data_IF_120108442964
#
_entry.id   IF_120108442964
#
_cell.length_a   1.000
_cell.length_b   1.000
_cell.length_c   1.000
_cell.angle_alpha   90.00
_cell.angle_beta   90.00
_cell.angle_gamma   90.00
#
_symmetry.space_group_name_H-M   'P 1'
#
loop_
_entity.id
_entity.type
_entity.pdbx_description
1 polymer ?
#
# COMPACT_ATOMS: atom_id res chain seq x y z
N UNK A 1 65.22 0.32 15.83
CA UNK A 1 65.01 -1.20 15.69
C UNK A 1 65.15 -1.88 14.69
N UNK A 2 65.77 -3.24 14.51
CA UNK A 2 64.83 -3.71 12.88
C UNK A 2 64.03 -4.76 13.72
N UNK A 3 62.93 -4.48 12.29
CA UNK A 3 61.93 -6.33 12.05
C UNK A 3 62.06 -5.99 10.54
N UNK A 4 62.54 -7.21 9.95
CA UNK A 4 62.60 -6.95 8.72
C UNK A 4 61.85 -8.79 8.10
N UNK A 5 60.86 -8.86 7.47
CA UNK A 5 60.25 -10.15 6.42
C UNK A 5 59.45 -11.13 7.37
N UNK A 6 59.00 -11.79 6.79
CA UNK A 6 58.37 -12.38 5.01
C UNK A 6 57.04 -13.46 5.31
N UNK A 7 55.78 -13.78 4.93
CA UNK A 7 56.56 -13.87 2.95
C UNK A 7 54.69 -13.46 2.78
N UNK A 8 54.88 -12.98 1.30
CA UNK A 8 53.87 -13.12 -0.04
C UNK A 8 53.68 -14.54 -0.13
N UNK A 9 52.09 -14.81 -0.56
CA UNK A 9 51.90 -15.80 -1.37
C UNK A 9 50.49 -15.32 -2.22
N UNK A 10 50.40 -14.89 -2.91
CA UNK A 10 48.82 -14.80 -4.09
C UNK A 10 48.55 -16.56 -4.21
N UNK A 11 47.09 -16.36 -4.58
CA UNK A 11 46.65 -17.49 -5.62
C UNK A 11 44.73 -16.98 -5.34
N UNK A 12 44.68 -16.42 -6.70
CA UNK A 12 43.70 -16.15 -7.07
C UNK A 12 42.89 -16.98 -7.47
N UNK A 13 41.47 -17.50 -6.90
CA UNK A 13 40.90 -19.03 -7.34
C UNK A 13 39.08 -17.83 -8.09
N UNK A 14 38.91 -17.50 -9.48
CA UNK A 14 37.73 -17.62 -9.83
C UNK A 14 36.77 -18.27 -9.89
N UNK A 15 36.01 -18.38 -8.77
CA UNK A 15 34.40 -19.18 -9.40
C UNK A 15 33.01 -18.74 -9.53
N UNK A 16 32.68 -18.33 -10.86
CA UNK A 16 31.50 -17.95 -11.37
C UNK A 16 30.69 -19.12 -11.26
N UNK A 17 29.59 -19.08 -10.00
CA UNK A 17 28.71 -20.38 -10.10
C UNK A 17 27.05 -20.03 -11.13
N UNK A 18 27.60 -20.08 -12.56
CA UNK A 18 26.43 -19.51 -13.14
C UNK A 18 25.65 -21.14 -12.87
N UNK A 19 24.55 -21.63 -12.43
CA UNK A 19 23.76 -22.29 -12.64
C UNK A 19 22.84 -22.19 -13.41
N UNK A 20 23.28 -22.60 -14.62
CA UNK A 20 21.93 -22.35 -15.77
C UNK A 20 21.72 -23.72 -15.81
N UNK A 21 20.30 -24.06 -15.41
CA UNK A 21 19.41 -25.23 -15.89
C UNK A 21 18.89 -25.00 -17.34
N UNK A 22 19.46 -25.30 -18.54
CA UNK A 22 18.50 -25.32 -19.72
C UNK A 22 17.75 -26.76 -19.87
N UNK A 23 16.31 -26.62 -19.57
CA UNK A 23 15.33 -27.22 -20.19
C UNK A 23 15.52 -27.52 -21.42
N UNK A 24 14.91 -28.51 -21.97
CA UNK A 24 15.40 -28.74 -23.63
C UNK A 24 14.04 -28.32 -24.07
N UNK A 25 14.18 -27.59 -25.01
CA UNK A 25 12.85 -27.11 -26.49
C UNK A 25 12.40 -28.20 -27.04
N UNK A 26 11.35 -29.02 -26.77
CA UNK A 26 10.26 -29.67 -27.48
C UNK A 26 9.07 -29.34 -27.55
N UNK A 27 8.87 -29.35 -29.09
CA UNK A 27 7.77 -28.68 -29.39
C UNK A 27 6.55 -29.53 -29.21
N UNK A 28 5.19 -28.64 -28.35
CA UNK A 28 4.10 -29.12 -28.80
C UNK A 28 2.93 -28.41 -29.72
N UNK A 29 3.54 -29.45 -30.72
CA UNK A 29 2.20 -29.18 -31.34
C UNK A 29 1.00 -29.66 -31.12
N UNK A 30 0.19 -28.38 -31.72
CA UNK A 30 -1.70 -28.54 -31.32
C UNK A 30 -2.16 -29.16 -32.63
N UNK A 31 -2.43 -30.41 -32.18
CA UNK A 31 -3.47 -31.33 -33.39
C UNK A 31 -4.69 -31.34 -32.60
N UNK A 32 -5.11 -29.99 -33.53
CA UNK A 32 -6.92 -30.03 -33.09
C UNK A 32 -7.29 -31.77 -33.80
N UNK A 33 -7.61 -32.48 -33.37
CA UNK A 33 -8.93 -33.25 -33.47
C UNK A 33 -10.57 -33.02 -33.35
N UNK A 34 -11.13 -32.87 -34.25
CA UNK A 34 -12.91 -33.44 -34.30
C UNK A 34 -13.01 -34.61 -34.13
N UNK A 35 -13.70 -34.38 -33.59
CA UNK A 35 -14.38 -35.12 -33.46
C UNK A 35 -16.32 -35.35 -32.61
N UNK A 36 -17.65 -36.22 -33.11
CA UNK A 36 -18.66 -36.00 -32.62
C UNK A 36 -19.29 -36.48 -31.88
N UNK A 37 -19.99 -36.51 -31.19
CA UNK A 37 -21.40 -36.81 -30.13
C UNK A 37 -21.18 -37.90 -29.25
N UNK A 38 -21.34 -38.17 -28.26
CA UNK A 38 -22.78 -37.89 -27.56
C UNK A 38 -22.80 -38.22 -26.07
N UNK A 39 -24.31 -37.51 -25.46
CA UNK A 39 -24.92 -37.87 -24.69
C UNK A 39 -23.98 -38.11 -23.21
N UNK A 40 -24.50 -37.43 -21.80
CA UNK A 40 -24.36 -38.06 -20.77
C UNK A 40 -24.48 -36.71 -19.64
N UNK A 41 -25.47 -36.92 -18.66
CA UNK A 41 -26.01 -35.36 -18.06
C UNK A 41 -25.81 -36.03 -16.55
N UNK A 42 -24.52 -34.88 -15.89
CA UNK A 42 -24.76 -35.22 -14.43
C UNK A 42 -24.32 -33.43 -14.25
N UNK A 43 -24.88 -33.01 -12.92
CA UNK A 43 -24.95 -32.02 -12.98
C UNK A 43 -24.12 -31.44 -11.90
N UNK A 44 -23.89 -30.13 -12.62
CA UNK A 44 -22.93 -28.99 -12.17
C UNK A 44 -23.25 -28.25 -11.78
N UNK A 45 -23.26 -27.55 -10.62
CA UNK A 45 -23.67 -25.84 -9.66
C UNK A 45 -23.43 -24.73 -11.21
N UNK A 46 -24.28 -24.28 -10.96
CA UNK A 46 -23.70 -22.67 -11.62
C UNK A 46 -22.47 -21.77 -11.12
N UNK A 47 -21.54 -22.42 -11.75
CA UNK A 47 -20.53 -21.47 -11.79
C UNK A 47 -20.70 -19.50 -12.45
N UNK A 48 -20.54 -18.94 -11.53
CA UNK A 48 -21.00 -17.78 -11.78
C UNK A 48 -20.18 -16.96 -12.77
N UNK A 49 -20.16 -16.58 -13.95
CA UNK A 49 -19.41 -16.52 -15.21
C UNK A 49 -18.66 -15.24 -14.45
N UNK A 50 -17.18 -16.27 -14.13
CA UNK A 50 -15.85 -14.97 -13.82
C UNK A 50 -15.81 -14.58 -14.84
N UNK A 51 -16.01 -12.97 -15.21
CA UNK A 51 -15.55 -11.86 -16.11
C UNK A 51 -13.80 -11.80 -16.18
N UNK A 52 -13.58 -12.92 -16.54
CA UNK A 52 -11.92 -12.52 -17.20
C UNK A 52 -12.16 -11.29 -17.60
N UNK A 53 -11.35 -9.73 -17.71
CA UNK A 53 -11.16 -8.69 -18.38
C UNK A 53 -10.49 -9.21 -19.50
N UNK A 54 -10.46 -8.80 -20.52
CA UNK A 54 -9.96 -9.71 -22.13
C UNK A 54 -8.49 -9.24 -21.88
N UNK A 55 -7.89 -10.38 -21.82
CA UNK A 55 -6.52 -9.96 -22.01
C UNK A 55 -5.70 -9.19 -23.06
N UNK A 56 -5.11 -8.14 -22.95
CA UNK A 56 -4.77 -7.27 -23.75
C UNK A 56 -5.52 -5.88 -24.11
N UNK A 57 -6.26 -5.75 -23.51
CA UNK A 57 -7.19 -4.32 -23.34
C UNK A 57 -5.91 -3.39 -22.10
N UNK A 58 -5.49 -2.29 -23.35
CA UNK A 58 -4.15 -1.64 -22.63
C UNK A 58 -5.08 -1.35 -21.38
N UNK A 59 -4.21 -1.52 -20.11
CA UNK A 59 -4.95 -0.88 -18.71
C UNK A 59 -5.00 0.67 -18.81
N UNK A 60 -6.14 1.64 -18.54
CA UNK A 60 -5.88 2.80 -18.34
C UNK A 60 -5.39 3.44 -17.40
N UNK A 61 -5.29 2.87 -16.43
CA UNK A 61 -4.78 3.59 -15.26
C UNK A 61 -3.16 3.29 -15.71
N UNK A 62 -2.40 2.35 -16.08
CA UNK A 62 -1.13 2.36 -16.46
C UNK A 62 -0.71 3.65 -18.08
N UNK A 63 -1.92 3.56 -18.76
CA UNK A 63 -1.53 4.48 -19.81
C UNK A 63 -1.55 5.84 -19.20
N UNK A 64 -2.77 5.85 -17.91
CA UNK A 64 -2.95 7.50 -17.81
C UNK A 64 -1.25 8.09 -16.97
N UNK A 65 -0.78 6.76 -16.27
CA UNK A 65 0.45 7.10 -15.66
C UNK A 65 1.92 6.93 -16.59
N UNK A 66 1.85 6.42 -17.85
CA UNK A 66 2.63 6.97 -18.85
C UNK A 66 2.38 8.01 -19.34
N UNK A 67 0.92 8.58 -19.73
CA UNK A 67 0.84 10.23 -19.27
C UNK A 67 1.40 11.09 -19.12
N UNK A 68 1.51 10.63 -17.59
CA UNK A 68 2.12 11.15 -16.64
C UNK A 68 3.65 11.24 -17.00
N UNK A 69 4.34 10.26 -17.31
CA UNK A 69 6.13 9.64 -17.47
C UNK A 69 6.13 9.22 -16.07
N UNK A 70 5.03 9.23 -15.55
CA UNK A 70 5.14 7.55 -14.42
C UNK A 70 5.39 5.69 -14.86
N UNK A 71 5.50 5.25 -14.40
CA UNK A 71 5.54 3.66 -14.22
C UNK A 71 6.17 3.20 -15.71
N UNK A 72 6.83 3.90 -16.37
CA UNK A 72 7.57 3.47 -17.69
C UNK A 72 8.50 1.83 -18.04
N UNK A 73 8.26 1.62 -16.25
CA UNK A 73 9.53 0.51 -16.54
C UNK A 73 8.94 -0.77 -15.77
N UNK A 74 7.35 -0.76 -16.29
CA UNK A 74 6.52 -1.80 -16.09
C UNK A 74 5.71 -1.70 -17.18
N UNK A 75 5.20 -2.87 -17.72
CA UNK A 75 4.17 -3.65 -19.05
C UNK A 75 3.00 -3.97 -18.28
N UNK A 76 2.51 -4.24 -17.01
CA UNK A 76 1.13 -4.50 -16.55
C UNK A 76 1.44 -3.60 -15.31
N UNK A 77 -0.03 -2.93 -14.61
CA UNK A 77 -0.42 -2.25 -13.25
C UNK A 77 0.12 -3.65 -11.94
N UNK A 78 -0.55 -4.89 -11.99
CA UNK A 78 0.16 -5.72 -11.21
C UNK A 78 1.41 -5.67 -10.32
N UNK A 79 2.48 -4.92 -11.48
CA UNK A 79 3.89 -4.99 -11.49
C UNK A 79 4.16 -4.25 -10.58
N UNK A 80 3.28 -2.78 -9.99
CA UNK A 80 3.50 -1.77 -9.03
C UNK A 80 4.03 -1.88 -8.25
N UNK A 81 2.57 -2.82 -7.16
CA UNK A 81 3.34 -3.23 -5.81
C UNK A 81 4.87 -4.25 -5.77
N UNK A 82 4.46 -5.08 -6.18
CA UNK A 82 5.76 -5.77 -6.24
C UNK A 82 6.97 -5.37 -6.68
N UNK A 83 7.40 -4.48 -7.85
CA UNK A 83 8.74 -4.35 -8.17
C UNK A 83 8.72 -2.94 -7.39
N UNK A 84 7.97 -2.55 -6.33
CA UNK A 84 7.98 -1.03 -5.68
C UNK A 84 8.18 0.45 -6.71
N UNK A 85 7.33 0.38 -7.69
CA UNK A 85 7.20 1.63 -8.29
C UNK A 85 7.24 2.46 -8.05
N UNK A 86 7.43 3.74 -8.64
CA UNK A 86 6.89 5.28 -7.72
C UNK A 86 6.16 5.86 -8.26
N UNK A 87 4.96 6.74 -8.16
CA UNK A 87 3.97 7.27 -8.95
C UNK A 87 4.00 8.64 -7.78
N UNK A 88 4.85 9.73 -8.63
CA UNK A 88 4.95 11.24 -7.98
C UNK A 88 4.23 11.80 -8.26
N UNK A 89 2.92 12.32 -8.50
CA UNK A 89 1.84 13.44 -9.13
C UNK A 89 1.51 15.17 -8.33
N UNK A 90 2.62 15.19 -7.40
CA UNK A 90 2.36 16.09 -6.38
C UNK A 90 2.32 17.40 -6.97
N UNK A 91 1.37 18.57 -6.60
CA UNK A 91 0.86 19.73 -6.59
C UNK A 91 0.75 19.62 -8.44
N UNK A 92 -0.26 19.31 -8.75
CA UNK A 92 -0.93 19.21 -9.99
C UNK A 92 -1.70 19.62 -10.33
N UNK A 93 -2.72 20.29 -9.73
CA UNK A 93 -3.82 20.97 -9.53
C UNK A 93 -5.05 19.36 -9.98
N UNK A 94 -4.53 17.77 -10.09
CA UNK A 94 -5.58 17.13 -10.53
C UNK A 94 -6.64 16.81 -9.32
N UNK A 95 -7.66 16.63 -10.85
CA UNK A 95 -8.89 16.31 -9.98
C UNK A 95 -9.53 14.79 -9.86
N UNK A 96 -10.23 14.00 -9.43
CA UNK A 96 -11.01 13.07 -9.70
C UNK A 96 -11.04 12.36 -10.97
N UNK A 97 -12.26 13.78 -11.27
CA UNK A 97 -12.67 13.78 -13.07
C UNK A 97 -10.92 13.98 -14.20
N UNK A 98 -9.61 13.56 -13.52
CA UNK A 98 -8.38 13.98 -14.54
C UNK A 98 -8.44 12.92 -15.11
N UNK A 99 -8.38 11.49 -14.18
CA UNK A 99 -8.00 10.14 -13.88
C UNK A 99 -9.07 9.14 -14.23
N UNK A 100 -8.81 7.66 -14.68
CA UNK A 100 -9.63 6.85 -14.54
C UNK A 100 -10.67 6.57 -13.67
N UNK A 101 -12.19 6.73 -14.20
CA UNK A 101 -12.90 6.83 -13.21
C UNK A 101 -13.44 5.42 -12.76
N UNK A 102 -12.66 4.39 -12.06
CA UNK A 102 -12.77 2.94 -11.53
C UNK A 102 -11.28 2.74 -10.65
N UNK A 103 -11.85 1.86 -9.42
CA UNK A 103 -10.46 1.35 -8.88
C UNK A 103 -8.93 0.72 -9.92
N UNK A 104 -8.04 0.32 -9.22
CA UNK A 104 -6.95 0.20 -10.01
C UNK A 104 -7.20 -1.39 -10.25
N UNK A 105 -7.38 -1.85 -9.46
CA UNK A 105 -8.09 -3.07 -9.89
C UNK A 105 -6.60 -4.46 -9.35
N UNK A 106 -5.61 -3.40 -8.70
CA UNK A 106 -4.62 -4.26 -7.99
C UNK A 106 -4.78 -4.17 -6.69
N UNK A 107 -4.30 -5.77 -6.18
CA UNK A 107 -4.43 -5.98 -4.70
C UNK A 107 -2.67 -5.17 -3.96
N UNK A 108 -1.81 -4.51 -4.86
CA UNK A 108 -0.44 -4.02 -4.17
C UNK A 108 -0.02 -2.86 -4.73
N UNK A 109 0.02 -1.52 -4.39
CA UNK A 109 0.44 -0.51 -4.77
C UNK A 109 1.95 -0.36 -4.73
N UNK A 110 2.65 0.03 -5.32
CA UNK A 110 4.34 0.74 -4.76
C UNK A 110 4.35 2.02 -3.90
N UNK A 111 5.04 2.93 -4.40
CA UNK A 111 5.08 4.40 -3.46
C UNK A 111 3.86 5.44 -4.54
N UNK A 112 3.07 5.82 -3.78
CA UNK A 112 1.99 6.55 -4.54
C UNK A 112 1.82 8.20 -3.90
N UNK A 113 2.79 9.23 -4.20
CA UNK A 113 2.11 10.98 -3.77
C UNK A 113 1.66 11.50 -4.76
N UNK A 114 0.27 11.62 -3.91
CA UNK A 114 -1.03 12.47 -4.83
C UNK A 114 -1.10 13.86 -3.87
N UNK A 115 -0.06 14.38 -2.90
CA UNK A 115 -0.41 15.34 -1.71
C UNK A 115 -0.42 16.35 -2.79
N UNK A 116 -1.18 17.60 -2.23
CA UNK A 116 -1.53 19.14 -2.12
C UNK A 116 -2.04 19.10 -4.09
N UNK A 117 -3.09 17.90 -4.10
CA UNK A 117 -3.88 18.32 -5.39
C UNK A 117 -5.15 18.80 -5.57
N UNK A 118 -6.47 18.20 -5.93
CA UNK A 118 -7.64 18.63 -5.79
C UNK A 118 -8.27 17.55 -5.78
N UNK A 119 -8.36 16.50 -4.78
CA UNK A 119 -9.37 15.14 -4.67
C UNK A 119 -9.94 15.82 -3.76
N UNK A 120 -11.24 14.90 -4.11
CA UNK A 120 -12.92 14.85 -3.37
C UNK A 120 -12.38 13.27 -2.64
N UNK A 121 -12.24 12.54 -3.25
CA UNK A 121 -11.99 11.14 -2.76
C UNK A 121 -10.93 10.02 -3.55
N UNK A 122 -10.74 9.12 -3.32
CA UNK A 122 -9.89 7.80 -3.14
C UNK A 122 -10.12 7.00 -3.31
N UNK A 123 -11.23 6.69 -4.28
CA UNK A 123 -12.21 5.21 -5.08
C UNK A 123 -11.51 4.55 -5.29
N UNK A 124 -10.06 4.97 -6.13
CA UNK A 124 -9.15 4.31 -7.49
C UNK A 124 -8.27 3.28 -6.15
N UNK A 125 -8.69 3.51 -4.89
CA UNK A 125 -7.80 2.43 -3.77
C UNK A 125 -8.73 1.65 -3.16
N UNK A 126 -9.82 1.24 -3.69
CA UNK A 126 -10.51 0.23 -3.72
C UNK A 126 -10.18 -1.36 -3.66
N UNK A 127 -10.23 -2.29 -3.04
CA UNK A 127 -9.76 -4.12 -3.50
C UNK A 127 -8.05 -3.78 -3.15
N UNK A 128 -7.36 -2.59 -2.65
CA UNK A 128 -5.78 -2.79 -2.41
C UNK A 128 -5.82 -3.05 -1.04
N UNK A 129 -4.95 -4.38 -0.87
CA UNK A 129 -4.72 -5.13 0.39
C UNK A 129 -3.45 -4.70 0.94
N UNK A 130 -2.47 -4.16 0.60
CA UNK A 130 -0.91 -3.41 0.93
C UNK A 130 -0.66 -2.30 -0.21
N UNK A 131 0.35 -1.46 0.28
CA UNK A 131 1.43 -0.36 0.34
C UNK A 131 2.80 -1.05 0.16
N UNK A 132 3.52 -1.04 -0.82
CA UNK A 132 4.75 -1.91 -0.73
C UNK A 132 5.53 -0.47 -0.12
N UNK A 133 5.88 0.41 -0.26
CA UNK A 133 6.58 1.67 0.24
C UNK A 133 5.51 2.47 1.07
N UNK A 134 5.38 3.59 0.35
CA UNK A 134 4.46 5.17 1.13
C UNK A 134 3.33 5.02 0.16
N UNK A 135 2.41 6.24 0.49
CA UNK A 135 1.00 6.39 0.34
C UNK A 135 0.54 8.06 0.92
N UNK A 136 0.78 9.28 0.39
CA UNK A 136 0.94 9.94 0.44
C UNK A 136 -0.07 10.62 -0.18
N UNK A 137 -1.85 10.81 0.18
CA UNK A 137 -2.56 11.92 -0.14
C UNK A 137 -3.10 12.98 0.58
N UNK A 138 -2.14 13.63 1.41
CA UNK A 138 -1.85 14.85 2.21
C UNK A 138 -2.46 16.21 1.09
N UNK A 139 -3.06 17.18 2.12
CA UNK A 139 -3.73 18.34 1.59
C UNK A 139 -4.59 18.62 0.41
N UNK A 140 -5.03 17.72 0.22
CA UNK A 140 -6.01 17.31 -0.26
C UNK A 140 -7.57 17.23 0.62
N UNK A 141 -8.08 18.43 0.74
CA UNK A 141 -9.26 19.12 1.78
C UNK A 141 -10.46 18.72 1.53
N UNK A 142 -10.76 18.34 0.08
CA UNK A 142 -12.11 17.77 -0.29
C UNK A 142 -12.00 16.10 0.16
N UNK A 143 -10.99 15.50 0.64
CA UNK A 143 -11.06 13.82 0.74
C UNK A 143 -11.94 14.12 2.37
N UNK A 144 -12.80 13.12 2.29
CA UNK A 144 -13.90 13.37 3.70
C UNK A 144 -13.80 11.54 3.68
N UNK A 145 -13.98 10.57 2.67
CA UNK A 145 -13.99 9.42 3.00
C UNK A 145 -12.58 8.87 2.91
N UNK A 146 -12.53 7.57 3.87
CA UNK A 146 -11.68 6.49 3.55
C UNK A 146 -11.73 5.57 3.90
N UNK A 147 -12.91 4.84 3.64
CA UNK A 147 -13.44 3.88 2.98
C UNK A 147 -12.83 2.81 1.96
N UNK A 148 -12.38 3.59 0.98
CA UNK A 148 -11.80 2.68 0.00
C UNK A 148 -10.54 1.83 0.36
N UNK A 149 -10.22 2.49 1.20
CA UNK A 149 -8.77 1.99 2.08
C UNK A 149 -9.04 0.64 2.89
N UNK A 150 -10.21 0.13 3.25
CA UNK A 150 -10.84 -0.79 4.10
C UNK A 150 -10.14 -2.34 3.62
N UNK A 151 -9.63 -2.36 2.80
CA UNK A 151 -8.62 -3.37 2.44
C UNK A 151 -7.49 -3.60 2.70
N UNK A 152 -6.80 -2.42 3.52
CA UNK A 152 -5.33 -2.51 4.00
C UNK A 152 -5.09 -2.77 4.70
N UNK A 153 -4.23 -4.08 5.13
CA UNK A 153 -3.79 -4.36 6.22
C UNK A 153 -1.85 -3.87 6.87
N UNK A 154 -1.40 -3.41 5.20
CA UNK A 154 0.51 -3.26 5.50
C UNK A 154 0.53 -2.39 4.91
N UNK A 155 1.30 -1.75 5.10
CA UNK A 155 2.06 -0.76 4.35
C UNK A 155 3.47 -0.69 4.86
N UNK A 156 4.23 -1.53 3.97
CA UNK A 156 5.82 -1.93 4.51
C UNK A 156 6.54 -0.13 3.83
N UNK A 157 7.61 -0.34 5.35
CA UNK A 157 8.53 0.06 5.74
C UNK A 157 8.78 2.29 5.13
N UNK A 158 7.51 2.94 4.20
CA UNK A 158 7.62 4.23 4.08
C UNK A 158 6.52 4.58 5.38
N UNK A 159 6.16 5.99 4.26
CA UNK A 159 5.09 7.20 4.95
C UNK A 159 3.89 6.74 4.69
N UNK A 160 2.67 6.63 5.65
CA UNK A 160 1.25 6.68 5.15
C UNK A 160 0.86 8.28 5.84
N UNK A 161 0.64 8.47 4.36
CA UNK A 161 -0.04 10.29 5.31
C UNK A 161 -0.99 10.79 4.76
N UNK A 162 -2.10 11.07 5.75
CA UNK A 162 -3.41 11.44 5.76
C UNK A 162 -3.39 13.17 6.25
N UNK A 163 -2.32 14.14 6.35
CA UNK A 163 -2.55 15.79 6.84
C UNK A 163 -3.30 16.30 6.01
N UNK A 164 -3.96 16.95 6.19
CA UNK A 164 -5.09 18.38 6.00
C UNK A 164 -5.86 18.28 5.28
N UNK A 165 -6.86 16.59 5.45
CA UNK A 165 -7.89 16.32 5.10
C UNK A 165 -9.14 17.13 5.78
N UNK A 166 -10.14 16.71 5.18
CA UNK A 166 -11.47 17.08 6.09
C UNK A 166 -12.17 15.92 6.57
N UNK A 167 -11.17 14.86 6.92
CA UNK A 167 -12.46 13.68 8.01
C UNK A 167 -12.47 14.05 9.03
N UNK A 168 -13.49 13.25 9.67
CA UNK A 168 -14.29 13.17 11.06
C UNK A 168 -14.11 12.24 11.52
N UNK A 169 -13.52 10.98 10.99
CA UNK A 169 -13.16 9.44 11.07
C UNK A 169 -12.17 9.20 10.36
N UNK A 170 -11.55 7.87 11.10
CA UNK A 170 -10.72 7.02 10.38
C UNK A 170 -11.29 5.98 9.57
N UNK A 171 -12.27 6.33 9.58
CA UNK A 171 -13.11 4.37 9.12
C UNK A 171 -12.60 3.64 7.71
N UNK A 172 -12.49 2.90 7.52
CA UNK A 172 -11.21 2.42 6.60
C UNK A 172 -10.17 1.71 6.49
N UNK A 173 -9.47 2.36 7.80
CA UNK A 173 -8.35 2.21 8.59
C UNK A 173 -8.04 0.84 9.33
N UNK A 174 -9.82 0.05 9.72
CA UNK A 174 -9.87 -0.92 10.64
C UNK A 174 -9.23 -1.92 10.72
N UNK A 175 -8.46 -2.36 9.72
CA UNK A 175 -7.82 -3.63 9.07
C UNK A 175 -6.39 -3.09 9.16
N UNK A 176 -5.79 -2.03 9.42
CA UNK A 176 -4.75 -1.86 9.48
C UNK A 176 -3.69 -2.21 10.36
N UNK A 177 -2.37 -3.31 10.44
CA UNK A 177 -2.28 -3.83 11.39
C UNK A 177 -0.34 -3.12 11.32
N UNK A 178 -0.16 -3.10 10.58
CA UNK A 178 1.43 -2.32 10.26
C UNK A 178 2.06 -1.09 9.30
N UNK A 179 2.43 -0.39 10.15
CA UNK A 179 2.80 0.76 9.00
C UNK A 179 4.26 1.38 9.63
N UNK A 180 5.33 1.76 8.86
CA UNK A 180 6.19 2.26 9.51
C UNK A 180 6.05 4.04 10.53
N UNK A 181 5.59 4.62 9.52
CA UNK A 181 5.37 6.00 9.90
C UNK A 181 3.95 5.94 9.70
N UNK A 182 3.01 6.86 10.50
CA UNK A 182 1.73 7.36 10.22
C UNK A 182 1.57 8.93 10.52
N UNK A 183 0.60 9.63 9.90
CA UNK A 183 0.69 10.86 9.71
C UNK A 183 -0.90 11.15 9.94
N UNK A 184 -1.92 11.19 10.76
CA UNK A 184 -3.26 11.72 11.00
C UNK A 184 -3.07 13.07 11.45
N UNK A 185 -2.26 14.14 11.30
CA UNK A 185 -2.43 15.28 11.85
C UNK A 185 -2.76 15.96 10.92
N UNK A 186 -3.09 17.83 11.61
CA UNK A 186 -3.69 18.41 10.72
C UNK A 186 -4.93 18.35 10.02
N UNK A 187 -5.87 17.29 11.07
CA UNK A 187 -7.01 17.13 10.45
C UNK A 187 -8.17 17.99 11.93
N UNK A 188 -8.21 19.05 11.48
CA UNK A 188 -8.84 19.76 12.85
C UNK A 188 -10.33 19.28 13.33
N UNK A 189 -11.06 18.22 12.35
CA UNK A 189 -12.57 17.87 12.26
C UNK A 189 -12.32 16.57 12.72
N UNK A 190 -11.26 15.81 12.86
CA UNK A 190 -10.94 15.01 13.12
C UNK A 190 -11.26 14.35 14.35
N UNK A 191 -12.36 13.74 14.83
CA UNK A 191 -12.90 13.16 16.34
C UNK A 191 -12.66 11.86 16.44
N UNK A 192 -12.99 11.15 15.85
CA UNK A 192 -12.91 9.52 16.00
C UNK A 192 -11.29 9.13 15.75
N UNK A 193 -10.74 8.32 16.03
CA UNK A 193 -9.54 7.52 16.14
C UNK A 193 -9.71 6.15 16.20
N UNK A 194 -11.07 5.43 16.40
CA UNK A 194 -11.07 4.28 16.87
C UNK A 194 -10.94 2.56 15.83
N UNK A 195 -10.74 3.59 14.96
CA UNK A 195 -10.38 2.37 13.31
C UNK A 195 -8.95 1.91 13.93
N UNK A 196 -8.06 2.70 14.71
CA UNK A 196 -6.73 2.50 14.51
C UNK A 196 -5.93 1.47 15.58
N UNK A 197 -7.57 1.06 16.39
CA UNK A 197 -7.87 -0.33 17.55
C UNK A 197 -6.64 -1.65 16.72
N UNK A 198 -7.02 -1.68 15.52
CA UNK A 198 -6.14 -3.02 14.77
C UNK A 198 -4.68 -2.79 14.62
N UNK A 199 -4.18 -1.65 14.74
CA UNK A 199 -2.80 -1.29 14.70
C UNK A 199 -1.81 -1.74 15.81
N UNK A 200 -0.69 -2.55 15.33
CA UNK A 200 0.08 -3.66 15.84
C UNK A 200 1.32 -2.78 16.33
N UNK A 201 1.81 -2.40 15.59
CA UNK A 201 3.48 -1.69 15.15
C UNK A 201 2.97 -0.69 13.97
N UNK A 202 4.10 0.70 14.88
CA UNK A 202 4.47 2.06 14.20
C UNK A 202 5.66 2.49 14.99
N UNK A 203 6.35 2.91 13.62
CA UNK A 203 7.82 3.43 14.53
C UNK A 203 7.36 5.18 15.23
N UNK A 204 6.16 5.88 14.18
CA UNK A 204 5.93 6.80 14.46
C UNK A 204 4.54 7.08 14.24
N UNK A 205 3.42 7.44 15.31
CA UNK A 205 1.96 8.19 14.95
C UNK A 205 1.95 9.79 14.75
N UNK A 206 2.06 10.58 14.22
CA UNK A 206 1.64 11.34 14.49
C UNK A 206 0.53 12.32 14.12
N UNK A 207 0.11 12.93 15.44
CA UNK A 207 -1.56 13.39 15.82
C UNK A 207 -1.50 14.87 16.12
N UNK A 208 -2.61 15.35 16.28
CA UNK A 208 -3.21 16.41 16.53
C UNK A 208 -3.17 16.56 17.87
N UNK A 209 -4.20 17.42 18.49
CA UNK A 209 -4.39 17.58 20.28
C UNK A 209 -4.95 16.29 20.57
N UNK A 210 -5.02 15.16 21.27
CA UNK A 210 -5.47 14.40 21.70
C UNK A 210 -6.77 15.01 22.57
N UNK A 211 -6.97 16.14 23.10
CA UNK A 211 -8.41 16.83 23.61
C UNK A 211 -9.04 17.09 22.32
N UNK A 212 -8.97 16.90 20.70
CA UNK A 212 -9.88 16.38 19.84
C UNK A 212 -10.46 15.64 19.84
N UNK A 213 -10.00 14.46 20.03
CA UNK A 213 -10.16 13.02 19.92
C UNK A 213 -11.84 12.62 20.79
N UNK A 214 -12.94 12.55 20.72
CA UNK A 214 -14.34 12.49 21.36
C UNK A 214 -14.31 10.65 21.00
N UNK A 215 -13.59 10.13 20.22
CA UNK A 215 -13.51 8.73 20.54
C UNK A 215 -12.19 7.60 19.81
N UNK A 216 -12.12 7.05 20.77
CA UNK A 216 -10.39 6.50 20.75
C UNK A 216 -10.41 5.09 20.56
N UNK A 217 -9.45 4.60 20.31
CA UNK A 217 -9.21 3.11 20.46
C UNK A 217 -9.52 2.62 22.06
N UNK A 218 -10.18 1.41 22.37
CA UNK A 218 -10.24 0.54 23.69
C UNK A 218 -9.21 0.24 23.85
N UNK A 219 -8.84 0.89 25.39
CA UNK A 219 -7.91 -0.09 26.62
C UNK A 219 -7.80 -1.52 26.26
N UNK A 220 -6.68 -1.78 26.18
CA UNK A 220 -6.55 -3.67 25.50
C UNK A 220 -6.29 -3.59 24.49
N UNK A 221 -6.96 -2.97 23.07
CA UNK A 221 -6.79 -2.93 21.62
C UNK A 221 -4.94 -2.94 21.43
N UNK A 222 -4.94 -3.77 20.53
CA UNK A 222 -3.20 -3.91 20.31
C UNK A 222 -2.84 -2.49 19.67
N UNK A 223 -3.46 -1.56 19.33
CA UNK A 223 -2.63 0.09 19.54
C UNK A 223 -2.45 0.37 21.15
N UNK A 224 -3.44 0.05 21.35
CA UNK A 224 -3.16 0.78 23.35
C UNK A 224 -2.20 -0.23 23.87
N UNK A 225 -2.23 -0.88 23.68
CA UNK A 225 -1.05 -2.16 24.30
C UNK A 225 0.25 -1.90 23.54
N UNK A 226 -0.04 -1.29 22.45
CA UNK A 226 1.61 -1.16 21.15
C UNK A 226 2.02 0.03 22.24
N UNK A 227 1.11 1.38 22.68
CA UNK A 227 1.76 2.35 22.89
C UNK A 227 2.38 1.87 24.34
N UNK A 228 1.64 1.18 25.38
CA UNK A 228 2.39 0.82 26.65
C UNK A 228 3.52 -0.28 26.53
N UNK A 229 3.90 -0.64 25.04
CA UNK A 229 4.72 -2.00 25.26
C UNK A 229 5.84 -1.25 24.47
N UNK A 230 5.73 0.10 23.49
CA UNK A 230 6.50 0.96 22.59
C UNK A 230 6.80 0.56 21.66
N UNK A 231 6.19 -1.19 21.04
CA UNK A 231 5.56 -0.87 19.91
C UNK A 231 5.24 0.19 18.68
N UNK A 232 4.53 1.13 19.17
CA UNK A 232 3.71 1.94 18.86
C UNK A 232 4.50 3.38 19.32
N UNK A 233 5.21 3.80 18.86
CA UNK A 233 5.09 5.89 19.73
C UNK A 233 4.40 6.64 18.82
N UNK A 234 3.84 6.95 19.59
CA UNK A 234 2.90 8.48 19.10
C UNK A 234 3.30 9.47 19.82
N UNK A 235 3.01 10.58 18.91
CA UNK A 235 3.73 12.47 19.22
C UNK A 235 2.63 13.00 18.05
N UNK A 236 2.57 14.30 19.07
CA UNK A 236 1.28 15.53 19.00
C UNK A 236 2.39 16.39 17.97
N UNK A 237 1.89 17.11 16.97
CA UNK A 237 2.63 18.07 16.20
C UNK A 237 2.48 19.22 16.75
N UNK A 238 1.95 19.70 17.98
CA UNK A 238 1.84 20.69 18.55
C UNK A 238 3.48 20.41 19.83
N UNK A 239 4.33 20.96 18.95
CA UNK A 239 5.54 20.80 20.04
C UNK A 239 6.35 19.44 20.41
N UNK A 240 6.08 18.62 19.72
CA UNK A 240 6.14 16.63 19.48
C UNK A 240 5.76 15.83 20.68
N UNK A 241 5.55 16.40 21.67
CA UNK A 241 5.02 15.50 22.83
C UNK A 241 4.61 14.47 22.59
N UNK A 242 5.16 13.60 23.61
CA UNK A 242 5.13 12.13 23.39
C UNK A 242 3.88 11.87 24.02
N UNK A 243 3.06 11.00 23.23
CA UNK A 243 1.28 10.65 23.39
C UNK A 243 1.66 9.19 24.38
N UNK A 244 0.67 9.07 25.19
CA UNK A 244 0.80 7.65 26.01
C UNK A 244 -1.19 6.89 25.67
N UNK A 245 -1.30 5.85 26.14
CA UNK A 245 -2.13 5.55 26.32
C UNK A 245 -3.45 6.03 26.81
N UNK A 246 -3.13 6.62 28.11
CA UNK A 246 -3.74 7.62 28.28
C UNK A 246 -4.43 8.94 27.98
N UNK A 247 -3.40 9.77 27.02
CA UNK A 247 -3.77 10.26 26.11
C UNK A 247 -4.95 9.53 24.86
N UNK A 248 -4.09 8.66 24.56
CA UNK A 248 -5.09 8.31 22.73
C UNK A 248 -6.00 6.88 22.98
N UNK A 249 -6.25 6.35 24.30
CA UNK A 249 -6.89 5.35 24.24
C UNK A 249 -8.20 5.75 25.66
N UNK A 250 -9.40 5.04 25.39
CA UNK A 250 -10.38 5.07 26.44
C UNK A 250 -10.89 3.75 26.82
N UNK A 251 -11.75 3.78 28.06
CA UNK A 251 -12.56 2.35 28.62
C UNK A 251 -13.70 1.77 27.29
#
# INVERSE_FOLDING_TARGET
>A
MKIKKALLSILAISAVSSFAFAAPQDAYIIKVLMDQTTSGATGTTPTEPEVTAPEGAPDEWLNYFHKKGQLYEIDSLDLWGPKMRSVYLVNKGIKNADMPQKPFGVTSVGYLDLRSNALTNIEFMRGVNSITYSFDVSFNPGITDLSPLSGISVISGGLFRLEGLSITNLNGLENLQFTSDLHINGNPKLTDISALSSLKTSKNVWVDSPAQYKVKPKIGSPFCNGLDTGSISARSINGGAVMTSAMLCQS
#
